data_IF_698643920046
#
_entry.id   IF_698643920046
#
_cell.length_a   1.000
_cell.length_b   1.000
_cell.length_c   1.000
_cell.angle_alpha   90.00
_cell.angle_beta   90.00
_cell.angle_gamma   90.00
#
_symmetry.space_group_name_H-M   'P 1'
#
loop_
_entity.id
_entity.type
_entity.pdbx_description
1 polymer ?
#
# COMPACT_ATOMS: atom_id res chain seq x y z
N UNK A 1 -27.70 3.14 -3.80
CA UNK A 1 -27.69 3.29 -2.12
C UNK A 1 -28.69 4.77 -2.38
N UNK A 2 -28.98 4.84 -0.87
CA UNK A 2 -30.18 5.96 -0.33
C UNK A 2 -28.96 6.41 0.38
N UNK A 3 -28.73 7.71 0.34
CA UNK A 3 -28.11 8.15 1.70
C UNK A 3 -29.26 9.26 2.35
N UNK A 4 -29.53 8.99 3.69
CA UNK A 4 -30.57 9.51 3.94
C UNK A 4 -29.52 10.40 5.37
N UNK A 5 -30.48 11.79 6.64
CA UNK A 5 -29.30 11.98 7.64
C UNK A 5 -30.60 11.68 8.26
N UNK A 6 -29.81 11.70 9.55
CA UNK A 6 -30.84 11.27 11.02
C UNK A 6 -31.21 12.71 11.12
N UNK A 7 -31.70 12.83 12.55
CA UNK A 7 -31.70 13.92 13.18
C UNK A 7 -30.60 14.12 14.37
N UNK A 8 -29.89 13.60 14.26
CA UNK A 8 -28.00 14.31 14.77
C UNK A 8 -27.35 14.51 13.78
N UNK A 9 -27.77 14.41 12.39
CA UNK A 9 -27.03 14.95 12.11
C UNK A 9 -25.90 14.04 10.78
N UNK A 10 -26.42 12.55 11.14
CA UNK A 10 -25.58 11.31 10.78
C UNK A 10 -25.97 11.39 9.23
N UNK A 11 -24.87 10.90 8.17
CA UNK A 11 -25.44 10.48 6.97
C UNK A 11 -24.83 9.02 7.29
N UNK A 12 -26.42 7.70 6.55
CA UNK A 12 -26.46 6.63 6.60
C UNK A 12 -27.19 6.20 5.38
N UNK A 13 -26.80 4.44 4.91
CA UNK A 13 -27.38 4.21 3.61
C UNK A 13 -28.79 3.79 4.28
N UNK A 14 -29.72 4.18 3.70
CA UNK A 14 -31.19 4.13 4.07
C UNK A 14 -31.43 2.20 3.69
N UNK A 15 -30.77 1.75 2.38
CA UNK A 15 -30.84 0.76 1.90
C UNK A 15 -30.23 -0.91 2.78
N UNK A 16 -29.31 0.09 3.46
CA UNK A 16 -28.54 -1.06 4.43
C UNK A 16 -29.07 -1.16 5.86
N UNK A 17 -29.46 0.34 6.50
CA UNK A 17 -30.24 0.47 7.77
C UNK A 17 -31.42 1.07 7.82
N UNK A 18 -32.34 0.66 8.70
CA UNK A 18 -34.09 1.33 8.84
C UNK A 18 -33.49 2.55 9.39
N UNK A 19 -32.64 2.26 10.37
CA UNK A 19 -32.51 3.84 10.69
C UNK A 19 -31.23 3.72 10.91
N UNK A 20 -30.67 5.28 11.64
CA UNK A 20 -29.29 5.86 11.79
C UNK A 20 -28.28 4.46 12.67
N UNK A 21 -27.30 4.31 12.21
CA UNK A 21 -26.63 3.04 13.20
C UNK A 21 -26.02 3.59 14.09
N UNK A 22 -25.34 5.12 13.60
CA UNK A 22 -24.66 5.83 14.68
C UNK A 22 -25.53 5.67 15.92
N UNK A 23 -26.81 6.82 15.66
CA UNK A 23 -28.02 6.75 16.74
C UNK A 23 -28.32 5.92 17.98
N UNK A 24 -28.21 4.66 16.87
CA UNK A 24 -29.53 3.78 17.26
C UNK A 24 -28.27 2.63 18.33
N UNK A 25 -27.19 2.60 18.46
CA UNK A 25 -26.02 2.15 19.43
C UNK A 25 -25.51 0.80 18.64
N UNK A 26 -26.55 0.59 17.27
CA UNK A 26 -25.80 -0.70 17.09
C UNK A 26 -24.57 -0.91 16.05
N UNK A 27 -23.47 0.27 16.15
CA UNK A 27 -22.58 0.75 15.78
C UNK A 27 -21.33 -0.12 16.81
N UNK A 28 -22.23 -0.31 17.70
CA UNK A 28 -20.82 -1.33 18.55
C UNK A 28 -20.28 -2.76 17.90
N UNK A 29 -21.58 -3.26 17.02
CA UNK A 29 -21.16 -4.54 16.57
C UNK A 29 -19.62 -4.45 15.50
N UNK A 30 -19.26 -3.34 15.14
CA UNK A 30 -18.49 -3.10 14.21
C UNK A 30 -17.65 -1.91 15.11
N UNK A 31 -16.02 -2.95 15.35
CA UNK A 31 -15.51 -2.08 16.28
C UNK A 31 -14.64 -1.04 15.10
N UNK A 32 -14.59 -0.23 15.16
CA UNK A 32 -13.58 0.54 14.29
C UNK A 32 -12.38 0.03 13.74
N UNK A 33 -11.83 -0.13 12.39
CA UNK A 33 -10.56 -0.90 12.20
C UNK A 33 -9.68 -0.31 13.06
N UNK A 34 -8.54 -0.53 13.21
CA UNK A 34 -7.53 0.00 13.82
C UNK A 34 -6.56 0.64 12.72
N UNK A 35 -6.08 1.99 13.59
CA UNK A 35 -5.26 2.55 12.39
C UNK A 35 -4.22 2.03 12.46
N UNK A 36 -3.58 2.50 10.70
CA UNK A 36 -2.74 1.55 10.56
C UNK A 36 -1.09 2.16 11.30
N UNK A 37 -0.50 0.90 11.49
CA UNK A 37 0.81 0.99 12.52
C UNK A 37 1.37 1.89 11.97
N UNK A 38 1.91 1.71 10.82
CA UNK A 38 2.43 2.64 9.41
C UNK A 38 2.12 3.89 8.90
N UNK A 39 1.76 4.83 9.11
CA UNK A 39 1.10 5.17 7.45
C UNK A 39 1.69 5.22 6.25
N UNK A 40 0.93 5.31 4.93
CA UNK A 40 1.13 5.12 3.92
C UNK A 40 2.53 5.92 3.37
N UNK A 41 3.06 5.87 2.64
CA UNK A 41 4.21 6.37 2.39
C UNK A 41 4.25 6.65 0.39
N UNK A 42 3.64 5.61 0.02
CA UNK A 42 3.57 5.53 -1.11
C UNK A 42 2.81 4.17 -1.77
N UNK A 43 3.10 4.09 -3.07
CA UNK A 43 2.09 2.70 -3.33
C UNK A 43 3.05 2.20 -4.73
N UNK A 44 2.45 1.18 -5.23
CA UNK A 44 2.80 0.27 -6.08
C UNK A 44 1.41 0.03 -6.62
N UNK A 45 1.47 0.27 -8.15
CA UNK A 45 -0.30 -0.42 -8.79
C UNK A 45 0.21 -0.97 -9.74
N UNK A 46 -0.54 -2.13 -10.14
CA UNK A 46 -0.46 -2.89 -11.50
C UNK A 46 -1.08 -2.38 -12.38
N UNK A 47 -0.31 -2.46 -13.19
CA UNK A 47 -0.57 -2.24 -14.96
C UNK A 47 -0.80 -2.61 -16.16
N UNK A 48 -1.33 -4.09 -15.61
CA UNK A 48 -1.36 -5.20 -16.53
C UNK A 48 -3.12 -5.91 -16.27
N UNK A 49 -3.53 -5.89 -17.08
CA UNK A 49 -4.75 -6.69 -17.12
C UNK A 49 -4.30 -8.15 -16.87
N UNK A 50 -5.46 -8.80 -15.84
CA UNK A 50 -6.74 -8.42 -15.51
C UNK A 50 -6.76 -7.46 -14.31
N UNK A 51 -5.61 -7.50 -13.59
CA UNK A 51 -5.26 -6.85 -12.50
C UNK A 51 -5.05 -5.29 -12.48
N UNK A 52 -5.06 -4.93 -13.35
CA UNK A 52 -4.59 -3.26 -13.91
C UNK A 52 -5.65 -2.46 -12.61
N UNK A 53 -4.54 -1.55 -12.17
CA UNK A 53 -5.48 -0.70 -11.02
C UNK A 53 -5.27 -1.17 -9.43
N UNK A 54 -4.57 -2.35 -9.62
CA UNK A 54 -4.71 -2.75 -8.12
C UNK A 54 -3.50 -1.82 -7.76
N UNK A 55 -3.85 -1.77 -6.48
CA UNK A 55 -2.84 -0.62 -5.70
C UNK A 55 -2.23 -1.63 -4.47
N UNK A 56 -0.85 -1.34 -3.91
CA UNK A 56 -0.77 -1.83 -2.37
C UNK A 56 -0.04 -0.64 -2.13
N UNK A 57 -0.42 -0.27 -1.10
CA UNK A 57 -0.07 0.46 0.31
C UNK A 57 2.03 0.14 0.78
N UNK A 58 2.70 1.13 0.40
CA UNK A 58 3.82 1.32 1.04
C UNK A 58 3.91 1.63 2.45
N UNK A 59 4.58 0.94 3.54
CA UNK A 59 5.33 1.98 4.47
C UNK A 59 6.47 1.86 4.74
N UNK A 60 6.93 2.91 5.34
CA UNK A 60 8.24 3.10 5.78
C UNK A 60 8.88 2.03 5.76
N UNK A 61 10.41 1.66 6.05
CA UNK A 61 10.96 0.88 6.60
C UNK A 61 10.96 -0.43 5.30
N UNK A 62 11.00 -1.43 5.27
CA UNK A 62 11.10 -2.80 4.30
C UNK A 62 9.67 -3.26 3.57
N UNK A 63 9.27 -3.12 2.57
CA UNK A 63 8.10 -3.77 2.12
C UNK A 63 8.58 -4.86 1.10
N UNK A 64 8.23 -6.31 1.18
CA UNK A 64 8.10 -7.65 0.89
C UNK A 64 7.21 -7.46 -0.29
N UNK A 65 7.52 -8.23 -1.68
CA UNK A 65 7.38 -8.12 -2.66
C UNK A 65 6.88 -9.37 -2.61
N UNK A 66 5.96 -9.74 -2.56
CA UNK A 66 5.45 -11.83 -2.76
C UNK A 66 4.14 -12.21 -3.23
N UNK A 67 4.20 -13.56 -3.28
CA UNK A 67 2.98 -13.92 -3.49
C UNK A 67 1.99 -14.37 -2.72
N UNK A 68 2.41 -14.62 -0.97
CA UNK A 68 2.41 -15.20 -0.18
C UNK A 68 1.25 -14.07 0.79
N UNK A 69 0.55 -14.54 1.85
CA UNK A 69 -0.31 -13.41 2.38
C UNK A 69 0.93 -12.33 3.92
N UNK A 70 1.81 -13.11 3.98
CA UNK A 70 3.27 -12.30 4.85
C UNK A 70 3.62 -11.12 3.84
N UNK A 71 3.68 -11.53 2.54
CA UNK A 71 4.25 -10.10 1.81
C UNK A 71 3.57 -8.87 2.26
N UNK A 72 4.69 -8.07 2.05
CA UNK A 72 3.65 -6.47 2.52
C UNK A 72 2.91 -6.17 0.82
N UNK A 73 3.47 -6.39 0.17
CA UNK A 73 3.05 -6.04 -1.21
C UNK A 73 2.59 -7.90 -1.80
N UNK A 74 1.33 -8.01 -1.92
CA UNK A 74 0.89 -9.64 -1.69
C UNK A 74 0.63 -9.57 -3.15
N UNK A 75 0.81 -10.17 -3.78
CA UNK A 75 0.81 -10.13 -5.21
C UNK A 75 0.33 -12.29 -6.06
N UNK A 76 -0.64 -12.68 -5.13
CA UNK A 76 -1.38 -13.93 -5.17
C UNK A 76 -1.37 -14.67 -6.75
N UNK A 77 -1.44 -13.76 -7.74
CA UNK A 77 -1.56 -14.08 -8.59
C UNK A 77 -0.27 -14.62 -9.49
N UNK A 78 0.81 -14.01 -8.97
CA UNK A 78 2.21 -14.13 -9.81
C UNK A 78 3.11 -15.52 -9.34
N UNK A 79 2.89 -16.60 -10.06
CA UNK A 79 3.30 -17.64 -9.95
C UNK A 79 4.89 -17.80 -9.52
N UNK A 80 5.36 -16.80 -10.01
CA UNK A 80 6.92 -16.77 -10.20
C UNK A 80 7.52 -16.46 -8.88
N UNK A 81 6.56 -15.40 -8.24
CA UNK A 81 6.93 -15.34 -7.06
C UNK A 81 6.91 -16.08 -5.90
N UNK A 82 8.52 -15.96 -4.94
CA UNK A 82 7.77 -16.90 -3.57
C UNK A 82 6.72 -16.47 -2.47
N UNK A 83 6.32 -16.82 -1.74
CA UNK A 83 5.74 -16.59 -0.70
C UNK A 83 6.03 -15.35 -0.12
N UNK A 84 7.22 -15.60 0.49
CA UNK A 84 7.93 -14.82 1.58
C UNK A 84 8.44 -13.45 0.58
N UNK A 85 8.44 -13.48 0.11
CA UNK A 85 9.04 -12.05 -1.25
C UNK A 85 10.31 -12.50 -1.39
N UNK A 86 10.24 -11.73 -3.02
CA UNK A 86 11.65 -12.02 -3.66
C UNK A 86 12.13 -10.31 -4.04
N UNK A 87 11.24 -9.52 -3.49
CA UNK A 87 11.57 -8.09 -3.80
C UNK A 87 11.67 -7.18 -2.81
N UNK A 88 12.19 -6.15 -2.31
CA UNK A 88 12.13 -5.51 -1.60
C UNK A 88 12.16 -3.58 -1.98
N UNK A 89 11.12 -3.11 -1.51
CA UNK A 89 11.21 -1.62 -1.58
C UNK A 89 11.10 -0.92 -0.29
N UNK A 90 11.75 -0.30 -0.40
CA UNK A 90 12.49 0.16 1.41
C UNK A 90 12.14 2.04 1.08
N UNK A 91 11.51 2.64 2.19
CA UNK A 91 11.78 3.46 2.30
C UNK A 91 12.66 4.31 3.46
N UNK A 92 13.43 5.30 3.33
CA UNK A 92 14.06 5.59 4.71
C UNK A 92 13.67 7.22 4.68
N UNK A 93 13.02 7.33 6.26
CA UNK A 93 12.56 8.61 6.52
C UNK A 93 13.53 9.57 6.52
N UNK A 94 14.87 8.89 7.23
CA UNK A 94 15.67 10.17 7.13
C UNK A 94 16.34 10.82 5.94
N UNK A 95 16.54 10.24 5.08
CA UNK A 95 16.96 10.11 3.47
C UNK A 95 16.24 10.39 2.34
N UNK A 96 14.71 10.37 3.03
CA UNK A 96 13.60 10.46 2.24
C UNK A 96 13.63 10.18 0.53
N UNK A 97 14.38 8.94 0.89
CA UNK A 97 14.46 7.60 -0.83
C UNK A 97 13.66 6.61 -0.28
N UNK A 98 13.10 5.91 -1.38
CA UNK A 98 12.94 4.90 -1.70
C UNK A 98 14.01 4.42 -2.28
N UNK A 99 14.26 2.78 -2.31
CA UNK A 99 15.05 1.92 -2.77
C UNK A 99 14.22 0.32 -3.33
N UNK A 100 14.81 0.17 -4.43
CA UNK A 100 13.88 -1.42 -4.90
C UNK A 100 15.09 -1.93 -5.29
N UNK A 101 15.15 -3.09 -4.84
CA UNK A 101 16.20 -4.58 -5.05
C UNK A 101 15.21 -5.74 -4.98
N UNK A 102 16.60 -6.92 -5.75
CA UNK A 102 15.91 -7.94 -5.31
C UNK A 102 16.28 -8.37 -3.83
N UNK A 103 15.47 -9.46 -3.49
CA UNK A 103 15.85 -10.31 -2.04
C UNK A 103 16.69 -10.97 -2.01
N UNK A 104 17.31 -11.47 -3.50
CA UNK A 104 18.32 -12.74 -3.74
C UNK A 104 18.30 -14.28 -3.74
N UNK A 105 16.78 -13.98 -3.94
CA UNK A 105 16.70 -15.52 -4.09
C UNK A 105 16.42 -15.68 -5.60
N UNK A 106 17.22 -15.66 -6.51
CA UNK A 106 17.17 -15.43 -8.04
C UNK A 106 16.75 -14.96 -8.36
N UNK A 107 15.44 -14.49 -8.31
CA UNK A 107 14.06 -13.88 -9.33
C UNK A 107 15.17 -12.58 -9.64
N UNK A 108 14.76 -12.35 -11.12
CA UNK A 108 15.08 -10.73 -11.77
C UNK A 108 14.08 -10.37 -11.66
N UNK A 109 14.45 -8.81 -11.08
CA UNK A 109 13.96 -7.65 -11.12
C UNK A 109 14.32 -7.21 -12.17
N UNK A 110 13.55 -6.06 -12.26
CA UNK A 110 13.39 -4.99 -13.19
C UNK A 110 13.33 -3.48 -12.99
N UNK A 111 13.58 -2.22 -13.25
CA UNK A 111 13.16 -1.13 -12.96
C UNK A 111 13.07 -0.59 -14.77
N UNK A 112 12.05 0.08 -15.08
CA UNK A 112 12.32 0.84 -16.57
C UNK A 112 12.79 -0.18 -17.82
N UNK A 113 12.30 -1.35 -17.24
CA UNK A 113 12.94 -2.55 -18.31
C UNK A 113 14.07 -2.40 -17.79
N UNK A 114 15.12 -2.71 -17.41
CA UNK A 114 16.55 -3.32 -17.00
C UNK A 114 16.43 -3.65 -15.54
N UNK A 115 17.11 -4.83 -15.80
CA UNK A 115 17.46 -5.56 -14.88
C UNK A 115 18.23 -5.17 -13.70
N UNK A 116 17.24 -5.64 -12.01
CA UNK A 116 18.93 -5.03 -11.27
C UNK A 116 19.06 -5.64 -10.16
N UNK A 117 20.67 -6.08 -10.33
CA UNK A 117 20.83 -6.57 -9.39
C UNK A 117 20.98 -5.99 -7.82
N UNK A 118 21.63 -5.14 -7.67
CA UNK A 118 21.37 -4.81 -6.23
C UNK A 118 20.07 -3.78 -6.24
N UNK A 119 20.17 -2.78 -4.92
CA UNK A 119 19.08 -1.94 -4.94
C UNK A 119 19.71 -0.71 -5.23
N UNK A 120 18.68 -0.21 -5.77
CA UNK A 120 18.58 1.57 -6.24
C UNK A 120 17.39 2.24 -5.91
N UNK A 121 17.90 3.45 -6.03
CA UNK A 121 16.60 4.38 -5.70
C UNK A 121 15.63 4.93 -7.06
N UNK A 122 14.54 4.65 -6.73
CA UNK A 122 13.53 4.97 -7.35
C UNK A 122 13.55 6.36 -6.87
N UNK A 123 12.75 7.00 -8.38
CA UNK A 123 11.71 8.25 -8.71
C UNK A 123 10.19 8.21 -9.32
N UNK A 124 10.02 8.69 -9.12
CA UNK A 124 8.39 8.83 -9.09
C UNK A 124 7.52 8.67 -10.51
N UNK A 125 7.11 7.74 -10.71
CA UNK A 125 6.47 7.19 -11.69
C UNK A 125 7.56 5.84 -12.59
N UNK A 126 8.59 5.69 -11.70
CA UNK A 126 8.87 4.27 -12.19
C UNK A 126 8.44 3.13 -11.91
N UNK A 127 8.71 2.28 -13.01
CA UNK A 127 8.15 0.96 -13.33
C UNK A 127 8.83 -0.10 -13.38
N UNK A 128 8.22 -0.56 -12.24
CA UNK A 128 8.68 -2.04 -11.65
C UNK A 128 7.98 -3.18 -12.12
N UNK A 129 9.14 -4.70 -12.37
CA UNK A 129 8.59 -5.62 -12.64
C UNK A 129 9.20 -6.67 -12.18
N UNK A 130 8.05 -7.68 -10.91
CA UNK A 130 8.41 -8.56 -10.37
C UNK A 130 7.78 -9.57 -10.97
N UNK A 131 8.78 -10.62 -10.89
CA UNK A 131 7.84 -11.75 -11.37
C UNK A 131 7.43 -11.91 -12.54
N UNK A 132 6.30 -12.13 -13.11
CA UNK A 132 5.39 -11.36 -14.40
C UNK A 132 4.66 -10.36 -14.43
N UNK A 133 4.75 -9.49 -12.85
CA UNK A 133 3.69 -8.42 -12.45
C UNK A 133 3.83 -7.05 -12.57
N UNK A 134 3.68 -6.30 -13.51
CA UNK A 134 4.52 -4.88 -13.75
C UNK A 134 3.67 -4.16 -12.81
N UNK A 135 4.80 -3.13 -11.58
CA UNK A 135 3.98 -2.26 -10.80
C UNK A 135 4.80 -0.79 -11.24
N UNK A 136 3.83 0.20 -11.03
CA UNK A 136 4.17 1.66 -11.21
C UNK A 136 4.04 2.32 -9.77
N UNK A 137 5.13 3.17 -10.10
CA UNK A 137 5.64 3.67 -8.50
C UNK A 137 5.15 5.25 -8.19
N UNK A 138 4.33 5.11 -7.24
CA UNK A 138 3.64 6.22 -6.77
C UNK A 138 3.77 6.84 -5.77
N UNK A 139 4.78 7.84 -5.25
CA UNK A 139 5.09 8.22 -3.89
C UNK A 139 4.49 8.80 -3.54
N UNK A 140 4.29 8.90 -2.29
CA UNK A 140 3.82 10.42 -1.44
C UNK A 140 4.94 10.63 -0.88
N UNK A 141 5.77 10.11 0.03
CA UNK A 141 6.77 10.73 0.90
C UNK A 141 8.16 10.79 -0.20
N UNK A 142 8.43 11.99 0.22
CA UNK A 142 9.62 12.18 -0.54
C UNK A 142 10.19 13.63 -0.14
N UNK A 143 11.05 14.43 -0.83
CA UNK A 143 11.78 15.68 -0.50
C UNK A 143 10.24 16.55 -0.58
N UNK A 144 9.31 16.85 -1.31
CA UNK A 144 8.13 17.83 -0.56
C UNK A 144 7.18 17.00 0.22
N UNK A 145 7.15 15.99 0.90
CA UNK A 145 6.24 15.68 1.85
C UNK A 145 6.73 14.68 2.61
N UNK A 146 6.68 14.55 4.03
CA UNK A 146 6.74 13.82 4.83
C UNK A 146 5.89 13.49 5.81
N UNK A 147 5.59 12.34 6.95
CA UNK A 147 5.01 12.49 7.72
C UNK A 147 5.55 12.73 8.58
N UNK A 148 5.00 13.78 9.57
CA UNK A 148 6.07 14.68 10.85
C UNK A 148 6.10 12.86 11.81
N UNK A 149 7.28 13.05 12.55
CA UNK A 149 7.18 12.06 13.72
C UNK A 149 6.26 12.48 14.80
N UNK A 150 6.14 11.58 15.52
CA UNK A 150 5.32 11.68 16.77
C UNK A 150 5.40 12.96 17.68
N UNK A 151 6.47 13.04 17.87
CA UNK A 151 6.68 13.95 18.45
C UNK A 151 6.53 15.28 18.46
N UNK A 152 5.74 15.06 17.09
CA UNK A 152 5.95 16.64 16.74
C UNK A 152 4.42 16.73 17.11
N UNK A 153 3.57 15.76 17.20
CA UNK A 153 2.54 15.87 17.87
C UNK A 153 2.36 16.04 18.84
N UNK A 154 2.69 15.59 19.11
CA UNK A 154 2.63 15.65 20.86
C UNK A 154 1.98 16.48 21.47
N UNK A 155 2.01 17.02 21.22
CA UNK A 155 1.83 17.92 21.48
C UNK A 155 0.93 17.65 21.90
#
# INVERSE_FOLDING_TARGET
>A
MKIERCPQGHFFDAHRYAACPLCSGAQEQEPEPALPQYPTVGWVVCTQEPWRGRDFRLHSGYNLLGSGPQADVCIPWDTQLSPAGDAIICYDQELKLFSFGPRGGGLPVRVNGKMVMDAVILNPGDRLTVGETPLLFIPLCGKDFRWELSEKRED
#
